data_IF_065738199682
#
_entry.id   IF_065738199682
#
_cell.length_a   1.000
_cell.length_b   1.000
_cell.length_c   1.000
_cell.angle_alpha   90.00
_cell.angle_beta   90.00
_cell.angle_gamma   90.00
#
_symmetry.space_group_name_H-M   'P 1'
#
loop_
_entity.id
_entity.type
_entity.pdbx_description
1 polymer ?
#
# COMPACT_ATOMS: atom_id res chain seq x y z
N UNK A 1 23.61 -0.14 -4.36
CA UNK A 1 22.20 0.64 -5.01
C UNK A 1 21.40 0.48 -3.94
N UNK A 2 20.69 1.85 -3.59
CA UNK A 2 19.54 1.88 -3.14
C UNK A 2 18.42 0.66 -3.65
N UNK A 3 18.02 -0.29 -2.42
CA UNK A 3 16.60 -0.76 -2.79
C UNK A 3 15.46 -0.45 -2.21
N UNK A 4 14.73 0.22 -3.34
CA UNK A 4 13.55 0.95 -2.97
C UNK A 4 12.70 0.16 -2.38
N UNK A 5 12.35 -1.52 -2.21
CA UNK A 5 11.49 -1.72 -1.47
C UNK A 5 11.66 -1.93 0.43
N UNK A 6 13.19 -2.01 0.11
CA UNK A 6 13.94 -2.29 1.97
C UNK A 6 13.44 -0.62 2.51
N UNK A 7 13.50 -0.15 1.52
CA UNK A 7 13.75 1.77 1.90
C UNK A 7 12.30 2.18 2.51
N UNK A 8 11.28 1.50 1.90
CA UNK A 8 10.16 1.48 1.82
C UNK A 8 9.85 1.28 3.48
N UNK A 9 10.23 -0.13 3.93
CA UNK A 9 10.00 -0.96 5.02
C UNK A 9 10.65 -0.04 6.06
N UNK A 10 11.62 0.37 6.11
CA UNK A 10 12.44 1.59 7.02
C UNK A 10 11.81 2.99 7.03
N UNK A 11 11.45 3.18 6.56
CA UNK A 11 10.10 4.15 7.11
C UNK A 11 8.80 3.92 7.19
N UNK A 12 8.83 3.05 6.91
CA UNK A 12 7.29 2.30 8.29
C UNK A 12 7.20 1.46 9.47
N UNK A 13 8.83 0.83 9.40
CA UNK A 13 8.89 0.40 10.89
C UNK A 13 8.99 1.28 12.55
N UNK A 14 9.14 2.38 12.05
CA UNK A 14 9.32 3.42 12.89
C UNK A 14 7.53 3.26 13.87
N UNK A 15 6.33 3.19 13.33
CA UNK A 15 5.28 3.56 12.70
C UNK A 15 4.25 2.24 13.24
N UNK A 16 5.20 0.78 13.02
CA UNK A 16 4.23 -0.27 13.83
C UNK A 16 4.63 -0.64 15.21
N UNK A 17 2.93 -0.90 15.09
CA UNK A 17 2.55 -1.03 16.28
C UNK A 17 1.56 -2.13 16.43
N UNK A 18 2.34 -3.07 17.63
CA UNK A 18 1.56 -4.75 17.71
C UNK A 18 0.34 -4.14 18.05
N UNK A 19 -0.07 -5.19 18.33
CA UNK A 19 -1.69 -5.45 18.18
C UNK A 19 -2.50 -4.73 17.22
N UNK A 20 -2.16 -3.11 16.94
CA UNK A 20 -2.41 -2.16 15.51
C UNK A 20 -3.55 -2.85 14.03
N UNK A 21 -3.47 -2.15 13.47
CA UNK A 21 -4.62 -2.28 12.25
C UNK A 21 -3.63 -1.99 11.13
N UNK A 22 -2.98 -2.92 9.99
CA UNK A 22 -2.74 -2.61 9.20
C UNK A 22 -3.30 -2.48 7.53
N UNK A 23 -2.94 -2.48 6.55
CA UNK A 23 -3.23 -2.98 5.14
C UNK A 23 -2.76 -2.76 4.48
N UNK A 24 -2.34 -3.58 2.83
CA UNK A 24 -1.69 -3.91 2.03
C UNK A 24 -3.11 -3.94 1.13
N UNK A 25 -3.14 -2.41 0.44
CA UNK A 25 -4.00 -2.64 -0.89
C UNK A 25 -4.23 -2.55 -1.92
N UNK A 26 -2.84 -3.82 -2.35
CA UNK A 26 -2.33 -3.94 -3.84
C UNK A 26 -1.56 -5.34 -3.28
N UNK A 27 -1.97 -6.49 -2.53
CA UNK A 27 -1.83 -7.70 -1.96
C UNK A 27 -1.02 -8.30 -3.01
N UNK A 28 -1.25 -8.43 -4.15
CA UNK A 28 -0.40 -9.28 -5.57
C UNK A 28 -0.05 -10.40 -5.38
N UNK A 29 0.89 -11.05 -5.28
CA UNK A 29 1.97 -12.06 -4.41
C UNK A 29 1.91 -12.12 -2.89
N UNK A 30 1.61 -11.37 -2.43
CA UNK A 30 1.72 -11.62 -0.88
C UNK A 30 2.70 -11.03 -0.61
N UNK A 31 3.94 -10.13 -0.55
CA UNK A 31 5.55 -9.83 0.08
C UNK A 31 4.80 -9.03 1.20
N UNK A 32 3.92 -7.75 1.10
CA UNK A 32 3.90 -6.83 2.13
C UNK A 32 2.96 -7.69 3.03
N UNK A 33 2.10 -8.22 2.43
CA UNK A 33 0.92 -8.90 3.51
C UNK A 33 1.52 -9.75 4.46
N UNK A 34 2.69 -10.14 3.54
CA UNK A 34 3.34 -11.18 5.11
C UNK A 34 4.56 -10.65 6.03
N UNK A 35 4.79 -9.64 4.81
CA UNK A 35 5.17 -8.38 5.91
C UNK A 35 4.92 -8.07 7.35
N UNK A 36 3.77 -7.83 6.46
CA UNK A 36 2.94 -6.50 7.70
C UNK A 36 2.47 -7.86 9.14
N UNK A 37 1.81 -8.81 8.49
CA UNK A 37 1.31 -9.76 9.41
C UNK A 37 2.06 -10.28 10.26
N UNK A 38 3.43 -10.28 9.83
CA UNK A 38 4.70 -10.68 10.87
C UNK A 38 4.87 -9.79 11.89
N UNK A 39 5.09 -8.79 11.52
CA UNK A 39 5.40 -7.21 12.14
C UNK A 39 4.17 -7.04 12.60
N UNK A 40 2.70 -6.82 12.39
CA UNK A 40 1.63 -6.60 13.43
C UNK A 40 1.58 -7.73 14.70
N UNK A 41 2.05 -8.84 14.42
CA UNK A 41 2.04 -10.15 15.41
C UNK A 41 1.17 -10.72 15.92
N UNK A 42 0.74 -11.56 16.50
CA UNK A 42 -0.50 -12.39 16.71
C UNK A 42 -2.07 -11.70 16.89
N UNK A 43 -1.63 -10.50 17.83
CA UNK A 43 -2.99 -9.64 18.32
C UNK A 43 -3.24 -8.56 17.18
N UNK A 44 -2.09 -8.12 16.42
CA UNK A 44 -2.09 -7.10 15.16
C UNK A 44 -4.10 -7.60 14.51
N UNK A 45 -4.23 -6.82 13.33
CA UNK A 45 -4.82 -7.32 12.37
C UNK A 45 -4.32 -6.60 10.66
N UNK A 46 -4.33 -7.28 9.79
CA UNK A 46 -3.82 -7.18 8.60
C UNK A 46 -4.97 -7.17 7.31
N UNK A 47 -5.82 -6.53 6.45
CA UNK A 47 -6.03 -6.21 5.79
C UNK A 47 -5.48 -6.11 4.46
N UNK A 48 -5.72 -7.11 3.39
CA UNK A 48 -5.01 -7.44 2.38
C UNK A 48 -6.34 -7.62 0.86
N UNK A 49 -5.94 -6.30 0.21
CA UNK A 49 -7.12 -6.23 -0.87
C UNK A 49 -6.40 -6.74 -2.35
N UNK A 50 -7.17 -7.20 -3.37
CA UNK A 50 -6.57 -7.37 -4.57
C UNK A 50 -7.97 -7.54 -5.43
N UNK A 51 -8.09 -7.35 -6.82
CA UNK A 51 -9.23 -6.94 -7.31
C UNK A 51 -9.10 -8.48 -8.42
N UNK A 52 -8.25 -9.82 -8.13
CA UNK A 52 -7.47 -11.01 -8.78
C UNK A 52 -7.64 -11.79 -8.64
N UNK A 53 -8.21 -13.00 -8.66
CA UNK A 53 -8.78 -13.58 -7.52
C UNK A 53 -7.32 -14.69 -7.49
N UNK A 54 -6.15 -14.65 -8.39
CA UNK A 54 -4.99 -15.08 -8.76
C UNK A 54 -4.26 -14.90 -7.56
N UNK A 55 -4.17 -13.23 -7.17
CA UNK A 55 -3.50 -12.35 -6.00
C UNK A 55 -3.76 -13.05 -4.76
N UNK A 56 -5.30 -12.92 -4.79
CA UNK A 56 -5.60 -13.94 -3.49
C UNK A 56 -4.74 -15.33 -3.40
N UNK A 57 -5.62 -15.83 -4.43
CA UNK A 57 -4.31 -17.60 -3.98
C UNK A 57 -3.02 -17.68 -3.91
N UNK A 58 -2.42 -16.69 -4.89
CA UNK A 58 -0.95 -16.48 -4.37
C UNK A 58 -0.92 -16.21 -3.23
N UNK A 59 -1.02 -14.86 -2.63
CA UNK A 59 -0.95 -14.91 -1.28
C UNK A 59 -1.54 -15.44 -0.24
N UNK A 60 -2.86 -16.11 -0.44
CA UNK A 60 -2.85 -17.37 0.88
C UNK A 60 -1.43 -18.34 0.44
N UNK A 61 -1.33 -18.70 -0.43
CA UNK A 61 -0.50 -19.46 -0.80
C UNK A 61 0.95 -19.59 -0.29
N UNK A 62 1.19 -18.32 0.02
CA UNK A 62 2.40 -17.65 0.34
C UNK A 62 2.48 -17.52 2.09
N UNK A 63 1.42 -17.06 2.43
CA UNK A 63 1.02 -16.73 3.98
C UNK A 63 1.22 -17.77 4.56
N UNK A 64 0.60 -19.27 3.80
CA UNK A 64 0.55 -20.60 4.88
C UNK A 64 1.68 -21.35 4.77
N UNK A 65 2.42 -21.27 3.45
CA UNK A 65 3.79 -21.94 3.47
C UNK A 65 4.80 -21.22 4.26
N UNK A 66 4.70 -19.91 4.69
CA UNK A 66 5.96 -19.30 5.36
C UNK A 66 5.31 -19.40 6.87
N UNK A 67 4.27 -19.65 7.36
CA UNK A 67 3.76 -20.37 8.58
C UNK A 67 3.10 -18.40 9.37
N UNK A 68 2.41 -17.78 8.38
CA UNK A 68 2.22 -16.20 8.80
C UNK A 68 1.63 -16.11 9.71
N UNK A 69 1.38 -15.90 10.82
CA UNK A 69 0.12 -15.49 12.01
C UNK A 69 -1.05 -15.35 11.40
N UNK A 70 -1.87 -15.67 12.00
CA UNK A 70 -3.30 -15.77 11.80
C UNK A 70 -4.13 -14.19 11.52
N UNK A 71 -3.59 -13.67 11.50
CA UNK A 71 -3.91 -12.11 11.75
C UNK A 71 -4.39 -11.64 10.64
N UNK A 72 -4.53 -12.16 9.37
CA UNK A 72 -4.92 -11.21 8.11
C UNK A 72 -6.24 -11.63 7.38
N UNK A 73 -6.57 -10.78 6.36
CA UNK A 73 -8.20 -11.17 5.85
C UNK A 73 -7.54 -10.43 4.49
N UNK A 74 -7.76 -11.92 3.88
CA UNK A 74 -7.89 -11.34 2.29
C UNK A 74 -9.53 -11.18 1.42
N UNK A 75 -9.10 -9.93 0.77
CA UNK A 75 -10.47 -9.33 0.48
C UNK A 75 -10.17 -9.34 -0.93
N UNK A 76 -11.31 -10.19 -1.67
CA UNK A 76 -11.31 -9.72 -3.65
C UNK A 76 -12.21 -8.84 -4.28
N UNK A 77 -11.40 -7.67 -3.58
CA UNK A 77 -12.78 -6.33 -3.89
C UNK A 77 -11.45 -5.50 -4.27
N UNK A 78 -12.05 -3.91 -4.87
CA UNK A 78 -11.41 -2.93 -5.29
C UNK A 78 -10.98 -2.36 -3.63
N UNK A 79 -9.77 -1.91 -3.78
CA UNK A 79 -9.38 -0.73 -2.81
C UNK A 79 -10.14 0.42 -2.56
N UNK A 80 -10.92 0.54 -3.52
CA UNK A 80 -11.95 2.04 -3.19
C UNK A 80 -13.12 1.49 -2.34
N UNK A 81 -13.13 0.23 -2.18
CA UNK A 81 -13.96 0.06 -1.10
C UNK A 81 -13.79 -0.47 0.32
N UNK A 82 -12.63 0.22 0.90
CA UNK A 82 -11.93 0.08 2.18
C UNK A 82 -12.55 0.12 2.99
N UNK A 83 -13.17 1.30 3.45
CA UNK A 83 -14.58 1.63 4.30
C UNK A 83 -15.46 0.52 4.30
N UNK A 84 -15.48 -0.36 3.46
CA UNK A 84 -16.92 -1.54 4.15
C UNK A 84 -16.01 -2.47 4.51
N UNK A 85 -15.12 -2.67 4.99
CA UNK A 85 -14.16 -3.53 5.78
C UNK A 85 -13.89 -3.21 7.12
N UNK A 86 -12.52 -2.13 6.36
CA UNK A 86 -11.93 -1.75 7.81
C UNK A 86 -12.75 -0.10 8.43
N UNK A 87 -12.84 -0.03 9.71
CA UNK A 87 -13.52 0.40 10.73
C UNK A 87 -12.66 1.00 11.41
N UNK A 88 -11.44 0.64 11.90
CA UNK A 88 -10.53 0.66 13.26
C UNK A 88 -9.61 1.61 12.06
N UNK A 89 -8.86 2.96 12.81
CA UNK A 89 -8.01 3.50 12.46
C UNK A 89 -6.54 2.64 12.34
N UNK A 90 -6.12 3.20 11.03
CA UNK A 90 -4.54 2.22 10.61
C UNK A 90 -2.94 2.99 10.86
N UNK A 91 -2.32 2.06 11.56
CA UNK A 91 -1.24 2.61 11.59
C UNK A 91 -0.45 2.55 10.43
N UNK A 92 -0.19 1.67 9.68
CA UNK A 92 0.13 1.41 8.41
C UNK A 92 -0.69 1.02 7.30
N UNK A 93 -0.35 1.76 6.03
CA UNK A 93 -1.08 1.43 4.72
C UNK A 93 -0.21 1.49 3.60
N UNK A 94 -0.37 0.18 2.81
CA UNK A 94 0.56 0.18 1.67
C UNK A 94 0.00 -0.01 0.27
N UNK A 95 0.22 0.71 -1.00
CA UNK A 95 -0.24 1.10 -2.13
C UNK A 95 1.25 0.95 -2.85
N UNK A 96 1.30 -0.49 -3.73
CA UNK A 96 2.13 -0.68 -4.99
C UNK A 96 1.28 -0.66 -6.50
N UNK A 97 0.79 0.78 -6.73
CA UNK A 97 0.35 0.65 -7.65
C UNK A 97 1.28 0.47 -9.26
N UNK A 98 0.39 -0.44 -10.00
CA UNK A 98 0.44 -0.95 -11.04
C UNK A 98 -0.16 -2.59 -11.54
N UNK A 99 0.57 -3.33 -12.08
CA UNK A 99 0.26 -4.60 -12.34
C UNK A 99 0.57 -5.62 -11.59
N UNK A 100 -0.39 -6.76 -11.71
CA UNK A 100 0.35 -7.75 -10.60
C UNK A 100 1.13 -8.44 -11.96
N UNK A 101 2.88 -8.66 -10.60
CA UNK A 101 4.19 -9.38 -12.00
C UNK A 101 3.92 -10.64 -12.13
N UNK A 102 4.34 -10.77 -12.84
CA UNK A 102 3.90 -12.89 -13.27
C UNK A 102 2.86 -12.76 -13.90
N UNK A 103 1.52 -11.86 -14.07
CA UNK A 103 0.59 -12.27 -14.44
C UNK A 103 0.24 -12.17 -15.76
N UNK A 104 1.03 -11.51 -17.07
CA UNK A 104 0.87 -11.86 -18.88
C UNK A 104 0.00 -11.15 -18.80
N UNK A 105 -0.90 -10.46 -17.78
CA UNK A 105 -1.79 -9.48 -18.29
C UNK A 105 -1.55 -8.02 -17.78
N UNK A 106 -1.00 -7.28 -18.71
CA UNK A 106 -0.41 -5.93 -17.82
C UNK A 106 -1.31 -4.87 -18.10
N UNK A 107 -2.81 -5.44 -19.02
CA UNK A 107 -4.15 -4.56 -19.28
C UNK A 107 -4.64 -4.51 -17.75
N UNK A 108 -4.75 -5.39 -16.92
CA UNK A 108 -5.08 -5.12 -15.92
C UNK A 108 -3.83 -4.22 -14.38
N UNK A 109 -4.03 -3.02 -14.60
CA UNK A 109 -3.52 -2.11 -13.23
C UNK A 109 -4.52 -1.10 -12.84
N UNK A 110 -3.87 -0.76 -11.64
CA UNK A 110 -4.79 0.39 -11.12
C UNK A 110 -5.02 1.37 -11.58
N UNK A 111 -6.37 1.81 -11.16
CA UNK A 111 -6.72 3.03 -12.47
C UNK A 111 -6.80 4.28 -11.24
N UNK A 112 -7.08 5.41 -11.93
CA UNK A 112 -6.67 6.75 -11.39
C UNK A 112 -7.33 7.05 -10.57
N UNK A 113 -8.79 6.45 -11.07
CA UNK A 113 -10.32 7.38 -10.57
C UNK A 113 -10.53 6.27 -9.09
N UNK A 114 -10.07 4.82 -9.32
CA UNK A 114 -10.80 4.04 -8.11
C UNK A 114 -8.70 4.17 -6.78
N UNK A 115 -7.83 4.56 -7.18
CA UNK A 115 -6.15 5.04 -6.80
C UNK A 115 -7.02 6.41 -5.73
N UNK A 116 -7.94 7.13 -6.69
CA UNK A 116 -7.83 8.45 -5.68
C UNK A 116 -8.94 8.28 -4.69
N UNK A 117 -10.22 7.40 -4.92
CA UNK A 117 -10.96 7.26 -3.70
C UNK A 117 -10.57 6.45 -2.81
N UNK A 118 -9.37 5.65 -2.66
CA UNK A 118 -8.83 4.82 -2.02
C UNK A 118 -7.28 5.22 -0.95
N UNK A 119 -6.83 6.15 -1.69
CA UNK A 119 -5.68 6.79 -0.87
C UNK A 119 -6.50 8.12 -0.42
N UNK A 120 -7.67 8.48 -0.63
CA UNK A 120 -8.15 9.62 -0.06
C UNK A 120 -9.22 8.86 1.83
N UNK A 121 -9.40 8.22 1.26
CA UNK A 121 -9.98 7.07 2.38
C UNK A 121 -8.86 6.58 3.36
N UNK A 122 -8.00 6.03 2.99
CA UNK A 122 -6.87 6.01 3.83
C UNK A 122 -6.36 6.93 4.78
N UNK A 123 -6.21 7.43 3.75
CA UNK A 123 -5.16 8.89 4.55
C UNK A 123 -6.30 9.48 5.86
N UNK A 124 -7.55 9.64 5.31
CA UNK A 124 -8.74 9.75 6.72
C UNK A 124 -8.37 8.95 7.70
N UNK A 125 -8.28 7.32 7.38
CA UNK A 125 -8.24 6.51 8.00
C UNK A 125 -6.80 6.38 8.96
N UNK A 126 -6.04 7.00 8.83
CA UNK A 126 -4.35 7.02 9.64
C UNK A 126 -4.71 7.44 10.80
N UNK A 127 -4.37 6.42 11.61
CA UNK A 127 -4.28 6.78 13.59
C UNK A 127 -3.17 7.72 13.88
N UNK A 128 -2.76 8.50 14.52
CA UNK A 128 -1.97 9.42 14.88
C UNK A 128 -1.10 8.79 14.53
N UNK A 129 0.17 9.36 14.57
CA UNK A 129 1.61 8.65 13.91
C UNK A 129 1.51 7.66 12.85
N UNK A 130 0.16 7.39 11.98
CA UNK A 130 0.04 6.68 11.31
C UNK A 130 0.55 6.86 9.93
N UNK A 131 0.94 5.78 9.03
CA UNK A 131 1.93 6.20 8.03
C UNK A 131 1.01 5.61 6.45
N UNK A 132 0.92 6.33 5.40
CA UNK A 132 0.49 5.81 4.24
C UNK A 132 1.93 5.71 3.39
N UNK A 133 2.00 4.47 2.72
CA UNK A 133 3.21 3.73 2.02
C UNK A 133 2.68 4.08 0.21
N UNK A 134 2.75 5.05 -0.50
CA UNK A 134 2.32 4.20 -2.08
C UNK A 134 3.66 4.44 -2.68
N UNK A 135 3.75 3.12 -3.81
CA UNK A 135 5.01 3.15 -4.56
C UNK A 135 4.14 3.34 -5.82
N UNK A 136 4.83 4.10 -6.76
CA UNK A 136 4.13 4.42 -8.05
C UNK A 136 5.17 3.72 -9.44
N UNK A 137 4.99 3.11 -10.14
CA UNK A 137 5.76 2.42 -10.82
C UNK A 137 5.56 3.13 -12.29
N UNK A 138 6.24 4.84 -12.69
CA UNK A 138 5.51 5.36 -13.74
C UNK A 138 6.10 5.26 -15.54
N UNK A 139 6.95 3.43 -15.31
CA UNK A 139 7.43 2.81 -16.62
C UNK A 139 5.99 2.90 -17.68
N UNK A 140 5.01 2.26 -17.66
CA UNK A 140 4.19 2.93 -18.34
C UNK A 140 3.03 4.21 -18.07
N UNK A 141 2.56 4.08 -19.04
CA UNK A 141 1.48 5.72 -19.11
C UNK A 141 0.28 5.63 -18.31
N UNK A 142 0.01 4.51 -17.65
CA UNK A 142 -1.15 4.98 -16.18
C UNK A 142 -0.44 4.98 -15.23
N UNK A 143 0.43 4.54 -15.23
CA UNK A 143 1.42 5.02 -13.79
C UNK A 143 1.94 6.25 -14.10
N UNK A 144 2.07 6.88 -15.14
CA UNK A 144 2.72 7.96 -15.17
C UNK A 144 1.57 8.94 -14.89
N UNK A 145 0.65 8.88 -15.04
CA UNK A 145 -0.75 9.37 -15.06
C UNK A 145 -1.22 9.49 -13.47
N UNK A 146 -1.19 7.99 -12.59
CA UNK A 146 -0.99 7.98 -11.50
C UNK A 146 -0.27 8.87 -10.83
N UNK A 147 0.94 8.92 -10.86
CA UNK A 147 1.72 9.62 -10.13
C UNK A 147 1.61 11.36 -10.39
N UNK A 148 1.28 11.62 -11.05
CA UNK A 148 0.72 13.11 -11.45
C UNK A 148 -0.29 13.43 -10.64
N UNK A 149 -0.85 12.61 -10.94
CA UNK A 149 -2.33 12.56 -9.71
C UNK A 149 -2.43 13.21 -8.95
N UNK A 150 -1.64 11.92 -7.97
CA UNK A 150 -1.43 12.11 -6.91
C UNK A 150 -0.22 12.99 -5.88
N UNK A 151 0.47 13.21 -6.67
CA UNK A 151 1.24 14.45 -6.93
C UNK A 151 0.47 15.93 -6.71
N UNK A 152 -0.33 16.02 -7.30
CA UNK A 152 -1.62 16.87 -7.89
C UNK A 152 -2.35 17.02 -6.47
N UNK A 153 -2.70 15.75 -6.08
CA UNK A 153 -3.88 15.66 -4.76
C UNK A 153 -3.10 16.21 -3.58
N UNK A 154 -2.10 15.32 -3.34
CA UNK A 154 -0.85 15.20 -2.20
C UNK A 154 -0.72 16.75 -1.61
N UNK A 155 -0.26 17.48 -2.50
CA UNK A 155 0.06 18.91 -2.55
C UNK A 155 -0.83 19.42 -1.48
N UNK A 156 -1.91 19.55 -1.88
CA UNK A 156 -2.98 20.48 -1.09
C UNK A 156 -3.39 20.11 0.42
N UNK A 157 -3.17 18.66 0.77
CA UNK A 157 -2.81 18.33 2.29
C UNK A 157 -2.41 19.06 3.45
N UNK A 158 -3.60 19.80 4.35
CA UNK A 158 -2.62 20.56 5.31
C UNK A 158 -1.30 20.07 6.00
N UNK A 159 0.04 20.58 5.97
CA UNK A 159 1.37 20.38 6.85
C UNK A 159 1.09 20.37 8.14
N UNK A 160 0.19 21.26 8.66
CA UNK A 160 -0.89 20.99 10.46
C UNK A 160 -0.84 19.87 10.71
N UNK A 161 -1.74 18.87 9.55
CA UNK A 161 -2.35 17.60 9.72
C UNK A 161 -1.29 16.60 9.63
N UNK A 162 -0.80 16.73 8.33
CA UNK A 162 -0.01 15.48 7.59
C UNK A 162 1.36 16.06 7.06
N UNK A 163 2.62 14.84 7.46
CA UNK A 163 3.38 15.39 6.17
C UNK A 163 3.72 14.89 5.21
N UNK A 164 3.70 15.28 4.30
CA UNK A 164 3.39 14.52 2.60
C UNK A 164 4.89 14.89 2.28
N UNK A 165 5.67 13.77 1.58
CA UNK A 165 6.97 13.76 1.26
C UNK A 165 7.16 12.82 0.07
N UNK A 166 8.00 12.51 -0.84
CA UNK A 166 8.23 12.06 -1.98
C UNK A 166 9.73 11.67 -2.26
N UNK A 167 10.04 10.68 -2.61
CA UNK A 167 11.13 10.14 -2.21
C UNK A 167 11.15 9.21 -3.82
N UNK A 168 12.52 10.12 -4.82
CA UNK A 168 12.83 9.51 -6.06
C UNK A 168 14.03 9.57 -6.75
N UNK A 169 14.45 8.93 -7.20
CA UNK A 169 15.97 8.80 -7.84
C UNK A 169 15.71 9.87 -8.92
N UNK A 170 16.56 10.55 -8.77
CA UNK A 170 16.68 11.67 -9.46
C UNK A 170 16.81 11.95 -10.86
N UNK A 171 17.83 10.56 -11.08
CA UNK A 171 18.91 10.76 -12.61
C UNK A 171 18.34 8.94 -13.31
N UNK A 172 16.77 8.35 -12.85
CA UNK A 172 16.62 7.91 -13.32
C UNK A 172 15.07 7.98 -13.82
N UNK A 173 14.19 8.70 -14.14
CA UNK A 173 12.96 8.99 -14.49
C UNK A 173 11.89 8.00 -14.57
N UNK A 174 12.17 6.93 -14.52
CA UNK A 174 11.69 5.40 -15.10
C UNK A 174 11.68 4.72 -13.99
N UNK A 175 12.32 4.68 -12.94
CA UNK A 175 12.83 4.16 -11.68
C UNK A 175 11.08 4.48 -11.18
N UNK A 176 10.78 3.14 -10.30
CA UNK A 176 9.96 3.30 -9.43
C UNK A 176 10.01 4.35 -8.75
N UNK A 177 8.83 5.37 -7.57
CA UNK A 177 9.20 6.33 -6.74
C UNK A 177 8.03 5.60 -5.63
N UNK A 178 8.17 6.62 -4.26
CA UNK A 178 7.17 6.71 -3.49
C UNK A 178 6.39 8.31 -2.89
N UNK A 179 5.50 7.75 -2.49
CA UNK A 179 4.95 8.56 -1.73
C UNK A 179 4.78 8.78 -0.05
N UNK A 180 4.93 9.30 0.80
CA UNK A 180 4.92 8.67 2.14
C UNK A 180 3.92 9.95 2.98
N UNK A 181 2.84 9.95 3.73
CA UNK A 181 2.35 10.28 3.78
C UNK A 181 1.94 10.22 5.40
N UNK A 182 2.32 11.13 6.52
CA UNK A 182 2.72 10.37 7.76
C UNK A 182 1.44 11.59 8.70
N UNK A 183 0.48 10.85 9.28
CA UNK A 183 -0.50 11.61 9.87
C UNK A 183 0.03 12.26 11.61
N UNK A 184 0.48 13.58 11.82
CA UNK A 184 0.83 14.08 13.14
C UNK A 184 -0.50 13.91 14.22
#
# INVERSE_FOLDING_TARGET
MIDLLTLQKDFITPHLKEGAVAADFTMGNGNDTLWLSRAMGENGKVYAFDIQEKALESTRARLEAESAPQNYTLILDSHSNLKQYIKEPLCVGMFNLGYLPGSGNKALTTLRETTRVAVTDAIEMLDHDGILMIAVYPGHEEGALEGEMLDEMLSKYSRFQYCVSKFRIINSPTSPFFFIIERK
#
